data_IF_433138294861
#
_entry.id   IF_433138294861
#
_cell.length_a   1.000
_cell.length_b   1.000
_cell.length_c   1.000
_cell.angle_alpha   90.00
_cell.angle_beta   90.00
_cell.angle_gamma   90.00
#
_symmetry.space_group_name_H-M   'P 1'
#
loop_
_entity.id
_entity.type
_entity.pdbx_description
1 polymer ?
#
# COMPACT_ATOMS: atom_id res chain seq x y z
N UNK A 1 -7.24 -2.02 0.72
CA UNK A 1 -6.25 -3.10 0.09
C UNK A 1 -7.29 -4.32 -0.72
N UNK A 2 -7.79 -4.54 -0.28
CA UNK A 2 -8.89 -5.31 -1.20
C UNK A 2 -9.24 -4.72 -2.73
N UNK A 3 -9.48 -3.18 -2.67
CA UNK A 3 -9.46 -3.11 -3.45
C UNK A 3 -7.77 -2.21 -4.56
N UNK A 4 -7.24 -2.77 -4.43
CA UNK A 4 -5.88 -2.32 -4.63
C UNK A 4 -5.94 -2.76 -6.28
N UNK A 5 -5.12 -1.79 -7.33
CA UNK A 5 -5.30 -2.35 -8.40
C UNK A 5 -3.96 -1.74 -9.66
N UNK A 6 -3.63 -2.10 -10.31
CA UNK A 6 -2.78 -1.69 -11.45
C UNK A 6 -3.72 -1.59 -12.67
N UNK A 7 -3.15 -0.16 -13.30
CA UNK A 7 -3.53 0.19 -14.61
C UNK A 7 -2.47 0.86 -15.33
N UNK A 8 -2.12 0.24 -16.46
CA UNK A 8 -1.40 1.12 -17.28
C UNK A 8 -2.25 2.31 -18.51
N UNK A 9 -3.06 2.69 -18.04
CA UNK A 9 -3.64 3.32 -19.20
C UNK A 9 -2.36 5.12 -18.71
N UNK A 10 -1.72 4.89 -19.47
CA UNK A 10 -0.29 5.90 -19.52
C UNK A 10 -0.26 6.01 -20.95
N UNK A 11 0.93 7.36 -21.64
CA UNK A 11 1.30 7.38 -22.72
C UNK A 11 2.43 6.20 -22.71
N UNK A 12 2.33 5.61 -24.19
CA UNK A 12 3.68 5.15 -23.90
C UNK A 12 5.28 4.80 -23.61
N UNK A 13 5.51 6.54 -23.59
CA UNK A 13 7.03 6.64 -23.79
C UNK A 13 6.77 7.49 -21.82
N UNK A 14 5.96 7.28 -21.27
CA UNK A 14 6.18 7.73 -19.56
C UNK A 14 6.03 6.58 -19.39
N UNK A 15 7.14 7.14 -18.55
CA UNK A 15 8.25 6.17 -17.05
C UNK A 15 7.20 6.02 -15.99
N UNK A 16 6.85 7.01 -15.53
CA UNK A 16 6.18 7.08 -14.34
C UNK A 16 5.22 5.73 -14.65
N UNK A 17 4.80 5.13 -13.10
CA UNK A 17 3.95 4.53 -12.34
C UNK A 17 2.82 4.52 -12.20
N UNK A 18 1.77 5.41 -12.53
CA UNK A 18 0.92 5.87 -11.67
C UNK A 18 -0.01 5.27 -10.95
N UNK A 19 0.11 4.00 -11.06
CA UNK A 19 -0.58 2.87 -9.82
C UNK A 19 0.59 2.13 -9.40
N UNK A 20 0.45 1.31 -8.68
CA UNK A 20 1.59 1.11 -8.03
C UNK A 20 1.48 0.21 -6.52
N UNK A 21 1.87 -0.95 -6.54
CA UNK A 21 2.02 -1.53 -5.09
C UNK A 21 3.45 -1.52 -4.50
N UNK A 22 3.73 -1.38 -3.83
CA UNK A 22 5.18 -1.32 -3.24
C UNK A 22 4.81 -1.17 -1.43
N UNK A 23 5.44 -2.21 -1.73
CA UNK A 23 4.94 -3.03 0.07
C UNK A 23 6.42 -3.58 0.34
N UNK A 24 7.24 -3.21 1.73
CA UNK A 24 8.43 -3.56 1.92
C UNK A 24 8.64 -3.92 3.75
N UNK A 25 9.47 -4.95 3.11
CA UNK A 25 9.65 -5.44 4.36
C UNK A 25 11.10 -4.91 5.60
N UNK A 26 10.89 -4.55 6.48
CA UNK A 26 11.65 -3.99 7.55
C UNK A 26 11.65 -5.01 8.79
N UNK A 27 11.72 -5.84 9.34
CA UNK A 27 11.35 -7.09 10.42
C UNK A 27 10.23 -7.01 10.77
N UNK A 28 9.91 -6.62 11.54
CA UNK A 28 8.45 -6.28 11.95
C UNK A 28 8.38 -4.95 12.05
N UNK A 29 8.79 -3.97 11.08
CA UNK A 29 8.21 -2.56 10.79
C UNK A 29 7.69 -2.23 9.41
N UNK A 30 6.76 -3.42 8.65
CA UNK A 30 6.81 -3.09 7.35
C UNK A 30 6.22 -1.53 7.04
N UNK A 31 6.09 -1.65 5.40
CA UNK A 31 5.18 -0.48 5.08
C UNK A 31 4.66 -1.07 3.46
N UNK A 32 3.75 -0.63 3.30
CA UNK A 32 2.98 -0.63 2.53
C UNK A 32 2.16 0.54 1.58
N UNK A 33 2.80 0.82 -0.03
CA UNK A 33 1.93 2.07 -0.76
C UNK A 33 1.91 0.88 -2.04
N UNK A 34 0.05 1.43 -2.02
CA UNK A 34 -0.52 1.08 -2.95
C UNK A 34 -1.52 1.70 -3.28
N UNK A 35 -2.08 1.97 -4.81
CA UNK A 35 -3.14 2.33 -5.51
C UNK A 35 -4.83 1.38 -5.28
N UNK A 36 -5.65 2.77 -4.74
CA UNK A 36 -7.09 1.71 -4.54
C UNK A 36 -8.30 2.83 -4.95
N UNK A 37 -9.28 2.65 -5.22
CA UNK A 37 -10.69 2.62 -5.57
C UNK A 37 -11.33 2.51 -3.95
N UNK A 38 -10.65 3.40 -3.08
CA UNK A 38 -11.25 3.88 -2.44
C UNK A 38 -11.45 5.01 -1.16
N UNK A 39 -11.08 6.50 -2.78
CA UNK A 39 -11.47 7.52 -2.03
C UNK A 39 -12.62 8.21 -1.84
N UNK A 40 -13.24 9.02 -0.92
CA UNK A 40 -14.30 9.56 -0.97
C UNK A 40 -14.34 11.15 -0.95
N UNK A 41 -15.14 11.36 -1.89
CA UNK A 41 -14.75 13.12 -2.42
C UNK A 41 -16.07 13.74 -1.63
N UNK A 42 -15.36 14.04 -0.69
CA UNK A 42 -16.54 15.26 0.30
C UNK A 42 -16.65 16.57 0.68
N UNK A 43 -15.70 17.28 -0.71
CA UNK A 43 -16.04 18.25 -1.31
C UNK A 43 -16.42 18.44 -2.64
N UNK A 44 -17.59 19.11 -2.57
CA UNK A 44 -18.57 19.40 -4.09
C UNK A 44 -17.58 20.02 -5.23
N UNK A 45 -17.58 19.77 -6.38
CA UNK A 45 -16.76 20.24 -7.47
C UNK A 45 -15.36 20.15 -7.20
N UNK A 46 -14.88 18.85 -6.37
CA UNK A 46 -13.74 18.73 -5.95
C UNK A 46 -12.91 17.67 -7.51
N UNK A 47 -11.81 18.74 -7.89
CA UNK A 47 -11.45 17.68 -8.84
C UNK A 47 -10.31 16.49 -8.11
N UNK A 48 -11.43 15.26 -7.75
CA UNK A 48 -10.86 14.46 -7.07
C UNK A 48 -11.59 12.91 -7.67
N UNK A 49 -11.33 11.89 -8.31
CA UNK A 49 -11.89 10.80 -8.13
C UNK A 49 -11.83 9.93 -6.91
N UNK A 50 -12.76 8.99 -7.14
CA UNK A 50 -12.27 7.44 -6.33
C UNK A 50 -11.23 7.06 -6.06
N UNK A 51 -10.12 7.55 -6.83
CA UNK A 51 -8.92 6.61 -7.03
C UNK A 51 -8.23 7.27 -5.94
N UNK A 52 -6.94 6.59 -5.45
CA UNK A 52 -6.54 7.30 -4.21
C UNK A 52 -4.76 6.50 -4.25
N UNK A 53 -3.85 6.61 -3.90
CA UNK A 53 -2.79 6.18 -3.17
C UNK A 53 -2.92 6.45 -1.94
N UNK A 54 -2.70 5.03 -0.96
CA UNK A 54 -2.92 5.03 0.34
C UNK A 54 -1.11 4.22 0.86
N UNK A 55 -0.77 4.63 1.61
CA UNK A 55 0.20 4.42 2.92
C UNK A 55 -0.03 3.92 4.13
N UNK A 56 0.66 2.71 4.45
CA UNK A 56 0.77 2.41 5.74
C UNK A 56 2.42 2.10 5.82
N UNK A 57 2.36 2.34 7.31
CA UNK A 57 4.33 2.76 7.87
C UNK A 57 3.93 2.73 9.47
N UNK A 58 4.80 1.94 10.13
CA UNK A 58 4.87 2.39 11.50
C UNK A 58 6.46 3.65 11.66
N UNK A 59 6.05 4.47 12.44
CA UNK A 59 7.04 5.91 13.21
C UNK A 59 6.64 5.68 14.49
N UNK A 60 7.14 6.84 15.02
CA UNK A 60 7.74 6.89 16.85
C UNK A 60 6.42 7.91 17.34
N UNK A 61 6.27 7.77 17.66
CA UNK A 61 5.21 9.19 18.57
C UNK A 61 6.26 10.21 18.48
N UNK A 62 5.75 11.47 18.07
CA UNK A 62 6.40 12.63 17.94
C UNK A 62 6.63 13.40 19.54
N UNK A 63 5.77 13.07 20.54
CA UNK A 63 5.47 13.68 21.80
C UNK A 63 6.37 12.33 22.26
N UNK A 64 5.78 11.02 22.52
CA UNK A 64 7.17 10.24 22.89
C UNK A 64 7.52 9.00 22.26
N UNK A 65 8.90 8.86 21.74
CA UNK A 65 9.70 8.15 21.22
C UNK A 65 9.71 6.94 21.43
N UNK A 66 9.26 6.73 22.82
CA UNK A 66 8.94 5.19 23.39
C UNK A 66 8.11 4.54 22.94
N UNK A 67 6.90 5.32 22.33
CA UNK A 67 5.97 4.96 21.66
C UNK A 67 6.09 4.52 19.82
N UNK A 68 5.80 3.24 19.28
CA UNK A 68 5.48 3.47 17.90
C UNK A 68 3.80 2.89 17.54
N UNK A 69 3.60 3.70 16.03
CA UNK A 69 2.38 4.20 16.07
C UNK A 69 2.07 3.63 14.33
N UNK A 70 1.23 2.46 14.17
CA UNK A 70 0.99 2.43 12.39
C UNK A 70 -0.14 3.66 12.74
N UNK A 71 0.58 4.30 10.96
CA UNK A 71 -0.02 5.75 10.72
C UNK A 71 -0.37 5.37 9.53
N UNK A 72 -1.27 5.97 9.03
CA UNK A 72 -2.03 5.94 7.72
C UNK A 72 -1.81 7.42 6.94
N UNK A 73 -1.41 7.64 5.70
CA UNK A 73 -1.27 8.81 4.86
C UNK A 73 -2.10 8.24 3.81
N UNK A 74 -2.72 9.62 2.62
CA UNK A 74 -3.36 9.09 1.64
C UNK A 74 -3.11 10.32 0.67
N UNK A 75 -3.04 9.94 -0.56
CA UNK A 75 -2.69 11.11 -1.57
C UNK A 75 -3.92 10.84 -2.19
N UNK A 76 -5.35 12.14 -2.45
CA UNK A 76 -6.49 12.32 -2.96
C UNK A 76 -6.33 12.16 -4.70
N UNK A 77 -5.08 11.93 -4.67
CA UNK A 77 -5.29 11.93 -6.92
C UNK A 77 -3.73 10.67 -7.08
N UNK A 78 -3.93 10.40 -8.07
CA UNK A 78 -2.54 9.81 -8.91
C UNK A 78 -1.79 10.64 -9.11
N UNK A 79 -0.58 10.73 -8.53
CA UNK A 79 0.62 11.27 -8.86
C UNK A 79 1.89 10.84 -9.39
N UNK A 80 1.41 9.85 -9.41
CA UNK A 80 2.81 9.09 -10.76
C UNK A 80 4.00 8.78 -9.67
N UNK A 81 3.98 9.31 -8.05
CA UNK A 81 4.92 9.69 -6.96
C UNK A 81 5.12 8.30 -6.15
N UNK A 82 6.72 8.03 -5.99
CA UNK A 82 7.25 7.15 -5.33
C UNK A 82 6.67 6.69 -3.51
N UNK A 83 6.82 6.45 -2.95
CA UNK A 83 6.54 6.38 -1.45
C UNK A 83 6.96 7.40 -0.66
N UNK A 84 8.90 7.68 -0.88
CA UNK A 84 9.19 9.15 -0.36
C UNK A 84 8.12 10.35 -0.88
N UNK A 85 8.03 10.50 -1.53
CA UNK A 85 7.34 11.59 -2.20
C UNK A 85 6.20 12.38 -1.77
N UNK A 86 5.46 10.82 -1.12
CA UNK A 86 3.82 11.14 -0.48
C UNK A 86 4.42 11.48 0.99
N UNK A 87 5.41 11.56 1.66
CA UNK A 87 5.74 11.72 2.84
C UNK A 87 6.05 13.36 2.71
N UNK A 88 6.41 13.89 1.68
CA UNK A 88 6.84 15.74 1.69
C UNK A 88 5.21 16.08 1.27
N UNK A 89 4.24 15.68 0.80
CA UNK A 89 3.09 16.26 0.49
C UNK A 89 1.85 16.10 1.09
N UNK A 90 1.89 14.65 2.09
CA UNK A 90 0.35 14.54 2.71
C UNK A 90 0.77 14.10 3.82
N UNK A 91 -0.27 14.47 4.91
CA UNK A 91 -0.47 14.22 6.10
C UNK A 91 -0.55 12.50 6.45
N UNK A 92 0.45 12.38 7.68
CA UNK A 92 -0.18 11.42 7.97
C UNK A 92 -0.73 10.81 9.34
N UNK A 93 -1.90 10.01 10.09
CA UNK A 93 -2.48 10.55 10.95
C UNK A 93 -2.16 8.81 11.31
N UNK A 94 -2.40 8.51 12.48
CA UNK A 94 -2.11 7.48 13.64
C UNK A 94 -3.74 6.71 13.50
N UNK A 95 -3.72 5.49 13.77
CA UNK A 95 -4.79 4.95 12.85
C UNK A 95 -4.59 3.70 14.00
N UNK A 96 -3.51 2.88 14.53
CA UNK A 96 -3.55 2.33 15.93
C UNK A 96 -2.68 2.80 16.42
N UNK A 97 -2.24 3.11 17.89
CA UNK A 97 -1.54 3.73 18.65
C UNK A 97 -0.91 1.94 19.68
N UNK A 98 0.31 2.44 20.33
CA UNK A 98 1.27 1.38 21.06
C UNK A 98 1.46 -0.22 19.87
N UNK A 99 2.03 0.10 19.02
CA UNK A 99 2.27 -0.96 17.55
C UNK A 99 3.80 -1.29 17.63
N UNK A 100 3.76 -2.41 18.15
CA UNK A 100 5.09 -3.13 18.05
C UNK A 100 5.49 -3.98 17.34
N UNK A 101 4.87 -4.40 16.23
CA UNK A 101 4.88 -5.27 15.36
C UNK A 101 3.72 -4.87 14.47
N UNK A 102 4.27 -4.83 12.74
CA UNK A 102 3.29 -4.80 11.55
C UNK A 102 4.11 -5.42 10.60
N UNK A 103 3.89 -6.66 10.18
CA UNK A 103 4.38 -7.85 9.12
C UNK A 103 3.14 -8.29 8.10
N UNK A 104 3.83 -8.19 7.01
CA UNK A 104 3.39 -8.31 5.88
C UNK A 104 3.76 -9.43 4.94
N UNK A 105 3.00 -10.26 4.35
CA UNK A 105 3.65 -11.12 3.53
C UNK A 105 2.40 -11.41 2.46
N UNK A 106 2.83 -11.71 1.32
CA UNK A 106 2.54 -11.57 -0.28
C UNK A 106 3.16 -12.86 -0.61
N UNK A 107 1.46 -13.50 -1.32
CA UNK A 107 1.16 -14.38 -1.72
C UNK A 107 2.05 -14.69 -3.23
N UNK A 108 2.94 -15.76 -4.04
CA UNK A 108 3.16 -15.64 -4.86
C UNK A 108 2.54 -17.30 -5.84
N UNK A 109 1.45 -16.62 -6.45
CA UNK A 109 1.29 -18.36 -6.93
C UNK A 109 1.92 -19.23 -8.16
N UNK A 110 2.77 -18.18 -8.67
CA UNK A 110 4.06 -18.64 -9.19
C UNK A 110 4.67 -19.99 -8.57
N UNK A 111 5.58 -19.60 -7.74
CA UNK A 111 6.15 -20.06 -6.75
C UNK A 111 5.49 -20.86 -5.66
N UNK A 112 4.14 -20.67 -5.35
CA UNK A 112 3.59 -21.23 -4.05
C UNK A 112 4.61 -21.12 -2.94
N UNK A 113 4.66 -19.62 -2.91
CA UNK A 113 5.55 -19.13 -1.71
C UNK A 113 4.70 -17.78 -0.90
N UNK A 114 5.13 -17.31 0.63
CA UNK A 114 5.11 -16.24 0.56
C UNK A 114 6.49 -15.48 0.63
N UNK A 115 5.92 -14.16 0.12
CA UNK A 115 7.35 -13.11 0.28
C UNK A 115 7.56 -12.46 1.00
N UNK A 116 8.36 -12.01 1.12
CA UNK A 116 8.41 -10.58 2.55
C UNK A 116 8.33 -9.41 2.12
N UNK A 117 8.77 -9.15 0.62
CA UNK A 117 8.94 -7.99 -0.18
C UNK A 117 8.07 -7.97 -1.57
N UNK A 118 6.88 -7.30 -2.24
CA UNK A 118 6.62 -7.21 -3.48
C UNK A 118 6.47 -5.53 -3.75
N UNK A 119 7.41 -5.88 -5.17
CA UNK A 119 7.35 -3.79 -5.82
C UNK A 119 6.63 -4.80 -7.25
N UNK A 120 5.31 -3.48 -8.10
CA UNK A 120 4.94 -3.92 -8.98
C UNK A 120 5.91 -2.29 -10.04
N UNK A 121 6.54 -1.55 -9.17
CA UNK A 121 7.41 -0.96 -9.87
C UNK A 121 9.20 -0.63 -9.79
N UNK A 122 9.77 -2.36 -9.68
CA UNK A 122 10.68 -2.82 -9.88
C UNK A 122 11.21 -3.87 -10.46
N UNK A 123 11.66 -3.90 -11.34
CA UNK A 123 12.30 -4.68 -12.10
C UNK A 123 12.95 -6.31 -11.79
N UNK A 124 13.15 -6.15 -10.63
CA UNK A 124 14.22 -7.08 -9.75
C UNK A 124 12.94 -8.18 -8.94
N UNK A 125 11.69 -6.83 -8.98
CA UNK A 125 11.03 -8.05 -7.92
C UNK A 125 9.86 -8.48 -8.44
N UNK A 126 8.57 -8.08 -8.73
CA UNK A 126 7.23 -8.57 -9.28
C UNK A 126 6.38 -7.58 -10.11
N UNK A 127 7.14 -6.85 -11.25
CA UNK A 127 7.09 -6.03 -12.04
C UNK A 127 5.49 -5.99 -12.53
N UNK A 128 4.66 -5.14 -12.86
CA UNK A 128 3.28 -5.03 -13.06
C UNK A 128 2.41 -6.29 -12.92
N UNK A 129 2.73 -6.94 -11.51
CA UNK A 129 1.70 -7.82 -11.30
C UNK A 129 1.37 -7.72 -9.64
N UNK A 130 -0.03 -8.03 -9.46
CA UNK A 130 -0.45 -7.89 -8.14
C UNK A 130 -0.05 -8.94 -7.19
N UNK A 131 0.08 -9.28 -5.86
CA UNK A 131 -0.18 -10.80 -5.15
C UNK A 131 -1.25 -10.83 -5.15
N UNK A 132 -1.56 -12.53 -5.46
CA UNK A 132 -3.18 -12.67 -5.37
C UNK A 132 -3.47 -12.67 -3.65
N UNK A 133 -2.91 -12.79 -3.05
CA UNK A 133 -3.13 -12.67 -1.42
C UNK A 133 -1.89 -11.51 -0.41
N UNK A 134 -2.82 -11.01 0.46
CA UNK A 134 -1.86 -10.28 1.31
C UNK A 134 -2.02 -11.02 2.47
N UNK A 135 -0.92 -11.38 3.56
CA UNK A 135 -1.30 -12.00 5.01
C UNK A 135 -0.88 -10.55 5.71
N UNK A 136 -1.38 -10.24 6.84
CA UNK A 136 -1.25 -9.23 7.50
C UNK A 136 -1.41 -9.23 9.16
N UNK A 137 -0.19 -9.01 9.36
CA UNK A 137 0.20 -9.48 11.18
C UNK A 137 0.18 -8.18 11.28
N UNK A 138 -0.39 -7.80 13.01
CA UNK A 138 -0.37 -6.89 13.56
C UNK A 138 -0.39 -7.15 14.88
N UNK A 139 0.82 -6.86 15.97
CA UNK A 139 0.84 -7.01 17.28
C UNK A 139 1.23 -5.53 18.00
N UNK A 140 -0.09 -5.24 18.63
CA UNK A 140 -0.54 -3.96 19.38
C UNK A 140 0.10 -4.28 21.15
N UNK A 141 0.93 -3.39 21.94
CA UNK A 141 0.53 -3.52 23.21
C UNK A 141 -0.33 -3.20 24.02
N UNK A 142 -0.99 -4.15 24.59
CA UNK A 142 -2.16 -3.81 25.56
C UNK A 142 -1.67 -4.26 27.30
N UNK A 143 -1.63 -2.83 27.93
CA UNK A 143 -0.88 -2.87 29.56
C UNK A 143 0.61 -3.44 29.11
N UNK A 144 0.90 -4.71 29.93
CA UNK A 144 1.80 -5.76 30.26
C UNK A 144 2.13 -6.63 28.84
N UNK A 145 0.93 -6.79 27.99
CA UNK A 145 0.92 -8.30 26.99
C UNK A 145 0.69 -7.23 25.64
N UNK A 146 1.19 -8.48 24.66
CA UNK A 146 1.17 -8.01 23.16
C UNK A 146 0.03 -8.89 22.85
N UNK A 147 -1.03 -8.36 22.17
CA UNK A 147 -2.02 -8.75 21.24
C UNK A 147 -1.93 -8.83 19.78
N UNK A 148 -1.47 -9.75 19.58
CA UNK A 148 -1.79 -10.49 18.03
C UNK A 148 -3.25 -10.42 17.29
N UNK A 149 -3.25 -9.64 15.82
CA UNK A 149 -4.15 -9.91 15.18
C UNK A 149 -3.46 -10.23 13.66
N UNK A 150 -4.16 -11.53 13.13
CA UNK A 150 -3.89 -11.80 11.88
C UNK A 150 -4.99 -11.76 11.15
N UNK A 151 -4.73 -11.46 9.46
CA UNK A 151 -6.19 -12.06 9.02
C UNK A 151 -5.18 -11.82 6.92
N UNK A 152 -5.99 -11.95 6.11
CA UNK A 152 -5.47 -12.53 4.84
C UNK A 152 -6.52 -11.52 4.11
N UNK A 153 -6.18 -10.91 2.96
CA UNK A 153 -6.94 -10.15 2.15
C UNK A 153 -6.44 -10.43 0.60
N UNK A 154 -7.59 -11.00 0.23
CA UNK A 154 -7.62 -11.27 -1.09
C UNK A 154 -7.77 -9.99 -1.98
N UNK A 155 -6.18 -10.03 -3.08
CA UNK A 155 -6.94 -9.06 -4.10
C UNK A 155 -7.72 -9.57 -5.18
N UNK A 156 -8.76 -8.60 -5.62
CA UNK A 156 -9.73 -9.70 -6.78
C UNK A 156 -9.18 -9.09 -7.82
N UNK A 157 -7.89 -7.52 -8.31
CA UNK A 157 -7.77 -7.37 -9.74
C UNK A 157 -6.50 -8.09 -9.85
N UNK A 158 -6.58 -9.14 -10.70
CA UNK A 158 -5.37 -10.28 -10.99
C UNK A 158 -4.80 -9.40 -12.24
N UNK A 159 -5.49 -9.09 -12.77
CA UNK A 159 -5.24 -7.96 -14.08
C UNK A 159 -4.99 -7.03 -14.01
N UNK A 160 -3.55 -6.62 -14.47
CA UNK A 160 -3.68 -5.16 -15.27
C UNK A 160 -4.68 -4.46 -16.24
N UNK A 161 -5.22 -3.20 -15.61
CA UNK A 161 -6.37 -2.65 -16.46
C UNK A 161 -5.43 -1.84 -18.29
N UNK A 162 -5.41 -2.46 -19.27
CA UNK A 162 -5.01 -2.36 -20.58
C UNK A 162 -5.73 -1.96 -21.56
N UNK A 163 -5.92 -0.73 -21.54
CA UNK A 163 -7.14 -0.50 -22.65
C UNK A 163 -6.33 -0.50 -24.21
N UNK A 164 -5.12 -0.45 -24.23
CA UNK A 164 -4.28 -0.61 -26.23
C UNK A 164 -4.87 -2.02 -26.67
N UNK A 165 -5.00 -2.87 -26.09
CA UNK A 165 -5.79 -4.28 -26.80
C UNK A 165 -6.69 -3.88 -27.40
N UNK A 166 -7.83 -3.20 -26.95
CA UNK A 166 -8.84 -2.63 -27.15
C UNK A 166 -9.22 -2.22 -28.50
N UNK A 167 -7.98 -1.69 -29.14
CA UNK A 167 -8.19 -0.52 -30.48
C UNK A 167 -7.84 -1.45 -31.43
N UNK A 168 -8.13 -2.83 -31.91
CA UNK A 168 -7.33 -3.39 -32.70
C UNK A 168 -8.77 -4.13 -33.49
#
# INVERSE_FOLDING_TARGET
LSMTYLSFNRPLDEVRHYTLLDGRDSFESDSITFSAFAHLRVRKDANESDQSVIQYFLDQDPEDKSRTHLYRRESRRLTGDIPEDMERFFPAYVIVEDVVAFDLKYWNNQEQEWLDEWRTNKIDFQPDRLPERIKIKLGVQDGDDVVYFTTQVVLMMQEKIDLSKGQQ
#
